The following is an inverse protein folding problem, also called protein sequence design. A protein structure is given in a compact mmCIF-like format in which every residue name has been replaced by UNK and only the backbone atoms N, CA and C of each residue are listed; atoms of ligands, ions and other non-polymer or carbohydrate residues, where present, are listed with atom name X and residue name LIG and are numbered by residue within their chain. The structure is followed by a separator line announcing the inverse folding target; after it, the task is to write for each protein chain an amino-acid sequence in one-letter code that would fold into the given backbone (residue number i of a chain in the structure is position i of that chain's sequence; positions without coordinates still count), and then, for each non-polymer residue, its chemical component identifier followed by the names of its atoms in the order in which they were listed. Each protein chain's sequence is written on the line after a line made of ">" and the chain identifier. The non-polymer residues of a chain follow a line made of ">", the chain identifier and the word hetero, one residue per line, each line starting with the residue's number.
data_IF_829613601501
#
_entry.id   IF_829613601501
#
_cell.length_a   1.000
_cell.length_b   1.000
_cell.length_c   1.000
_cell.angle_alpha   90.00
_cell.angle_beta   90.00
_cell.angle_gamma   90.00
#
_symmetry.space_group_name_H-M   'P 1'
#
loop_
_entity.id
_entity.type
_entity.pdbx_description
1 polymer ?
#
# COMPACT_ATOMS: atom_id res chain seq x y z
N UNK A 1 -13.96 7.28 9.96
CA UNK A 1 -12.49 6.72 9.15
C UNK A 1 -12.98 7.60 7.83
N UNK A 2 -13.67 7.06 6.89
CA UNK A 2 -13.99 7.22 5.59
C UNK A 2 -13.71 9.16 5.28
N UNK A 3 -14.27 9.96 6.36
CA UNK A 3 -13.96 11.19 6.31
C UNK A 3 -12.20 11.51 6.53
N UNK A 4 -11.53 11.08 6.90
CA UNK A 4 -9.85 10.91 7.59
C UNK A 4 -9.29 10.66 6.40
N UNK A 5 -9.90 9.00 5.40
CA UNK A 5 -9.30 8.84 4.19
C UNK A 5 -9.37 9.93 3.38
N UNK A 6 -10.36 10.56 3.07
CA UNK A 6 -10.78 11.54 2.10
C UNK A 6 -9.92 12.84 2.47
N UNK A 7 -9.82 12.86 3.77
CA UNK A 7 -8.49 14.04 4.10
C UNK A 7 -7.39 13.73 3.62
N UNK A 8 -6.76 12.44 3.99
CA UNK A 8 -5.87 12.41 3.62
C UNK A 8 -5.07 11.69 2.45
N UNK A 9 -6.15 11.73 1.35
CA UNK A 9 -6.05 11.60 0.14
C UNK A 9 -5.73 12.96 -0.40
N UNK A 10 -6.18 14.04 -0.10
CA UNK A 10 -5.94 15.14 -0.04
C UNK A 10 -4.30 15.88 -0.40
N UNK A 11 -3.86 14.90 0.31
CA UNK A 11 -2.14 15.37 0.28
C UNK A 11 -1.74 14.86 -1.09
N UNK A 12 -1.92 13.75 -1.74
CA UNK A 12 -1.70 13.42 -3.05
C UNK A 12 -2.45 14.97 -4.32
N UNK A 13 -1.87 14.94 -5.48
CA UNK A 13 -2.31 15.70 -6.20
C UNK A 13 -2.30 15.00 -7.57
N UNK A 14 -3.12 14.83 -8.74
CA UNK A 14 -3.22 14.18 -9.87
C UNK A 14 -3.31 15.38 -10.70
N UNK A 15 -2.86 15.45 -12.38
CA UNK A 15 -2.85 15.88 -13.38
C UNK A 15 -4.69 16.07 -13.76
N UNK A 16 -5.25 16.89 -14.30
CA UNK A 16 -6.86 16.91 -14.42
C UNK A 16 -7.42 16.13 -15.04
N UNK A 17 -6.26 15.34 -16.19
CA UNK A 17 -6.94 14.27 -17.09
C UNK A 17 -7.09 13.01 -16.19
N UNK A 18 -6.24 12.82 -15.39
CA UNK A 18 -6.20 11.42 -14.61
C UNK A 18 -7.84 11.29 -13.57
N UNK A 19 -7.73 9.60 -14.08
CA UNK A 19 -9.49 9.88 -13.51
C UNK A 19 -9.46 9.31 -12.47
N UNK A 20 -9.42 10.41 -11.79
CA UNK A 20 -9.33 9.96 -9.72
C UNK A 20 -10.62 11.09 -9.26
N UNK A 21 -10.88 10.69 -8.29
CA UNK A 21 -11.53 11.81 -7.06
C UNK A 21 -10.94 11.17 -5.67
N UNK A 22 -10.12 12.25 -5.62
CA UNK A 22 -9.69 11.88 -3.88
C UNK A 22 -10.37 12.51 -2.93
N UNK A 23 -11.39 13.17 -3.34
CA UNK A 23 -12.39 13.63 -2.23
C UNK A 23 -13.67 12.28 -1.86
N UNK A 24 -13.58 11.16 -2.85
CA UNK A 24 -14.68 10.37 -2.98
C UNK A 24 -13.68 9.25 -2.32
N UNK A 25 -13.40 8.78 -1.21
CA UNK A 25 -13.10 7.46 -0.55
C UNK A 25 -14.42 6.15 -0.89
N UNK A 26 -13.40 5.04 -1.40
CA UNK A 26 -14.16 3.42 -1.24
C UNK A 26 -13.22 3.02 -0.38
N UNK A 27 -14.03 1.52 -0.10
CA UNK A 27 -13.69 0.30 1.14
C UNK A 27 -12.35 -0.86 0.40
N UNK A 28 -11.88 -1.07 1.16
CA UNK A 28 -10.75 -2.13 0.88
C UNK A 28 -10.97 -2.97 2.32
N UNK A 29 -11.83 -4.15 1.84
CA UNK A 29 -12.01 -5.40 3.07
C UNK A 29 -10.56 -5.26 3.45
N UNK A 30 -9.80 -5.44 4.32
CA UNK A 30 -8.78 -6.19 4.76
C UNK A 30 -9.02 -6.99 6.09
N UNK A 31 -8.11 -7.66 6.11
CA UNK A 31 -8.04 -8.18 8.06
C UNK A 31 -8.01 -7.78 9.22
N UNK A 32 -7.79 -8.42 10.40
CA UNK A 32 -7.65 -8.15 11.69
C UNK A 32 -6.16 -8.49 11.99
N UNK A 33 -5.18 -8.09 12.35
CA UNK A 33 -4.02 -8.61 13.46
C UNK A 33 -4.73 -8.68 14.99
N UNK A 34 -4.07 -9.62 15.33
CA UNK A 34 -4.46 -10.06 16.74
C UNK A 34 -2.62 -10.39 17.30
N UNK A 35 -2.00 -9.60 18.07
CA UNK A 35 -0.45 -10.25 18.09
C UNK A 35 -0.30 -10.62 19.58
N UNK A 36 -0.05 -11.36 20.16
CA UNK A 36 -0.30 -11.79 21.42
C UNK A 36 1.04 -11.03 21.83
N UNK A 37 1.57 -10.99 23.36
CA UNK A 37 2.76 -11.15 24.30
C UNK A 37 3.90 -12.22 23.76
N UNK A 38 5.16 -11.52 23.40
CA UNK A 38 6.01 -12.69 22.67
C UNK A 38 5.82 -13.26 21.12
N UNK A 39 4.93 -12.97 20.56
CA UNK A 39 4.80 -13.49 19.76
C UNK A 39 6.34 -12.82 19.01
N UNK A 40 6.45 -13.88 17.47
CA UNK A 40 7.75 -13.66 16.63
C UNK A 40 7.12 -13.94 15.19
N UNK A 41 5.96 -14.35 15.18
CA UNK A 41 5.79 -14.89 13.96
C UNK A 41 5.77 -13.50 12.79
N UNK A 42 5.02 -12.62 13.32
CA UNK A 42 4.53 -11.25 12.53
C UNK A 42 5.19 -10.56 12.39
N UNK A 43 6.56 -10.53 12.66
CA UNK A 43 7.93 -10.08 12.06
C UNK A 43 8.22 -9.77 10.75
N UNK A 44 7.78 -9.13 10.14
CA UNK A 44 7.89 -8.65 8.88
C UNK A 44 9.02 -7.65 9.00
N UNK A 45 9.74 -8.10 7.44
CA UNK A 45 11.33 -7.33 7.72
C UNK A 45 10.83 -5.84 6.60
N UNK A 46 11.78 -5.19 6.29
CA UNK A 46 11.45 -3.95 5.67
C UNK A 46 11.14 -3.91 4.58
N UNK A 47 10.06 -3.44 3.83
CA UNK A 47 9.46 -3.73 2.33
C UNK A 47 8.67 -2.59 1.84
N UNK A 48 8.07 -2.29 0.49
CA UNK A 48 7.51 -1.61 -0.49
C UNK A 48 6.37 -2.26 -0.89
N UNK A 49 5.19 -2.63 -0.33
CA UNK A 49 3.96 -3.14 -1.31
C UNK A 49 3.78 -2.34 -2.54
N UNK A 50 2.59 -2.73 -3.14
CA UNK A 50 2.12 -2.32 -4.42
C UNK A 50 3.01 -2.31 -5.61
N UNK A 51 3.55 -3.91 -5.33
CA UNK A 51 4.55 -4.40 -6.62
C UNK A 51 5.89 -4.20 -6.22
N UNK A 52 6.96 -5.39 -6.90
CA UNK A 52 8.09 -5.27 -6.62
C UNK A 52 8.70 -5.25 -8.18
N UNK A 53 9.17 -5.81 -8.98
CA UNK A 53 9.57 -5.72 -9.94
C UNK A 53 8.96 -5.21 -11.09
N UNK A 54 7.51 -4.70 -10.93
CA UNK A 54 6.35 -3.76 -11.88
C UNK A 54 6.95 -2.36 -12.12
N UNK A 55 8.05 -1.89 -10.87
CA UNK A 55 8.29 -0.47 -10.74
C UNK A 55 9.39 -0.26 -11.82
N UNK A 56 10.22 -1.65 -12.31
CA UNK A 56 11.02 -1.23 -14.01
C UNK A 56 9.98 -1.97 -14.57
N UNK A 57 9.55 -2.98 -14.82
CA UNK A 57 8.75 -3.61 -16.08
C UNK A 57 7.30 -3.28 -16.24
N UNK A 58 6.60 -2.68 -15.80
CA UNK A 58 5.54 -1.81 -16.14
C UNK A 58 5.55 -0.51 -16.68
N UNK A 59 5.61 -0.26 -17.66
CA UNK A 59 5.53 0.93 -19.02
C UNK A 59 5.17 2.31 -17.58
N UNK A 60 3.83 1.59 -17.21
CA UNK A 60 3.23 3.43 -16.24
C UNK A 60 3.37 3.26 -14.83
N UNK A 61 4.15 2.22 -14.04
CA UNK A 61 4.17 2.73 -12.97
C UNK A 61 6.28 2.66 -12.88
N UNK A 62 6.85 2.52 -14.28
CA UNK A 62 8.18 2.85 -14.65
C UNK A 62 8.49 4.32 -14.47
N UNK A 63 7.28 5.07 -15.29
CA UNK A 63 6.78 6.26 -15.44
C UNK A 63 6.53 7.03 -14.35
N UNK A 64 5.92 6.81 -13.22
CA UNK A 64 6.16 7.42 -12.21
C UNK A 64 7.38 7.76 -11.66
N UNK A 65 8.53 6.77 -11.62
CA UNK A 65 10.02 7.41 -11.18
C UNK A 65 10.59 8.59 -12.42
N UNK A 66 10.10 8.46 -14.05
CA UNK A 66 11.03 8.79 -14.79
C UNK A 66 11.92 10.20 -14.37
N UNK A 67 11.39 10.87 -13.90
CA UNK A 67 12.19 12.34 -13.11
C UNK A 67 13.62 11.44 -11.90
N UNK A 68 13.25 10.35 -11.35
CA UNK A 68 14.60 9.54 -11.23
C UNK A 68 15.62 9.25 -11.88
N UNK A 69 14.97 8.18 -13.21
CA UNK A 69 15.68 8.04 -14.12
C UNK A 69 16.34 9.02 -15.02
N UNK A 70 15.79 9.75 -15.02
CA UNK A 70 16.24 11.25 -16.12
C UNK A 70 17.35 11.70 -15.21
N UNK A 71 18.01 11.48 -14.05
CA UNK A 71 19.21 12.22 -12.75
C UNK A 71 18.23 13.17 -12.46
N UNK A 72 17.40 13.73 -12.30
CA UNK A 72 16.12 14.95 -12.10
C UNK A 72 14.98 14.32 -10.76
N UNK A 73 16.37 13.63 -9.85
CA UNK A 73 15.72 12.80 -8.93
C UNK A 73 15.20 13.67 -7.65
N UNK A 74 15.62 15.17 -7.54
CA UNK A 74 14.87 15.94 -6.42
C UNK A 74 13.55 16.43 -7.77
N UNK A 75 13.22 16.37 -8.41
CA UNK A 75 11.97 16.68 -9.28
C UNK A 75 10.51 15.96 -9.03
N UNK A 76 11.40 14.42 -8.59
CA UNK A 76 9.99 13.45 -8.19
C UNK A 76 9.81 13.85 -7.36
N UNK A 77 8.23 14.07 -7.07
CA UNK A 77 7.10 14.47 -6.08
C UNK A 77 6.47 12.82 -5.54
N UNK A 78 6.86 12.11 -4.79
CA UNK A 78 6.23 11.17 -4.06
C UNK A 78 4.71 11.03 -3.83
N UNK A 79 4.36 12.69 -4.16
CA UNK A 79 2.84 13.20 -3.92
C UNK A 79 2.21 13.35 -4.99
N UNK A 80 2.82 12.87 -5.93
CA UNK A 80 2.22 12.80 -7.51
C UNK A 80 1.57 11.62 -7.90
N UNK A 81 0.37 11.62 -8.41
CA UNK A 81 -0.02 10.18 -8.57
C UNK A 81 -0.28 10.04 -10.14
N UNK A 82 0.01 11.27 -10.64
CA UNK A 82 -0.01 10.97 -12.28
C UNK A 82 0.55 10.02 -13.00
N UNK A 83 -0.05 8.76 -13.76
CA UNK A 83 0.68 8.00 -14.32
C UNK A 83 0.38 6.54 -13.27
N UNK A 84 0.28 7.21 -12.07
CA UNK A 84 0.68 6.00 -11.28
C UNK A 84 -1.05 4.76 -11.30
N UNK A 85 -2.12 5.64 -11.80
CA UNK A 85 -3.48 5.00 -11.73
C UNK A 85 -3.65 4.22 -12.73
N UNK A 86 -2.68 3.59 -14.27
CA UNK A 86 -2.39 3.07 -14.99
C UNK A 86 -1.38 1.85 -14.91
N UNK A 87 -0.75 2.15 -13.47
CA UNK A 87 0.22 1.33 -13.18
C UNK A 87 -0.37 -0.25 -13.11
N UNK A 88 -0.18 -1.47 -13.49
CA UNK A 88 0.16 -2.83 -13.14
C UNK A 88 0.87 -3.13 -12.04
N UNK A 89 0.47 -3.32 -10.73
CA UNK A 89 1.68 -3.15 -9.61
C UNK A 89 1.06 -4.77 -9.38
N UNK A 90 0.36 -5.72 -10.38
CA UNK A 90 0.32 -7.22 -9.92
C UNK A 90 0.51 -8.27 -11.18
N UNK A 91 1.38 -8.14 -12.12
CA UNK A 91 1.75 -8.31 -13.17
C UNK A 91 1.86 -10.20 -13.11
N UNK A 92 1.95 -10.40 -12.12
CA UNK A 92 2.26 -11.90 -11.98
C UNK A 92 1.25 -12.71 -11.21
N UNK A 93 0.37 -11.55 -11.13
CA UNK A 93 -1.05 -12.34 -10.12
C UNK A 93 -0.79 -13.37 -8.71
N UNK A 94 0.56 -12.64 -8.02
CA UNK A 94 1.15 -13.69 -7.16
C UNK A 94 0.19 -13.61 -5.44
N UNK A 95 0.15 -14.83 -5.07
CA UNK A 95 -0.62 -14.68 -3.36
C UNK A 95 -0.53 -13.59 -2.50
N UNK A 96 -1.09 -12.24 -2.73
CA UNK A 96 -1.28 -11.33 -1.47
C UNK A 96 -0.72 -10.27 -2.51
N UNK A 97 -1.05 -10.45 -4.01
CA UNK A 97 -0.74 -8.98 -4.55
C UNK A 97 -2.43 -7.86 -3.98
N UNK A 98 -1.79 -6.84 -4.57
CA UNK A 98 -3.32 -5.77 -3.85
C UNK A 98 -3.98 -5.47 -5.38
N UNK A 99 -5.27 -6.36 -5.67
CA UNK A 99 -5.82 -4.75 -6.81
C UNK A 99 -6.50 -3.81 -6.67
N UNK A 100 -6.28 -3.29 -5.78
CA UNK A 100 -6.50 -1.43 -5.85
C UNK A 100 -5.18 -0.98 -5.83
N UNK A 101 -5.72 0.28 -6.14
CA UNK A 101 -4.84 1.57 -6.06
C UNK A 101 -4.92 1.85 -4.37
N UNK A 102 -3.96 2.38 -3.14
CA UNK A 102 -4.18 2.43 -2.21
C UNK A 102 -3.64 3.57 -2.27
N UNK A 103 -3.89 4.98 -1.91
CA UNK A 103 -3.16 6.18 -1.80
C UNK A 103 -2.35 6.50 -0.39
N UNK A 104 -2.87 5.46 0.62
CA UNK A 104 -2.35 5.41 2.17
C UNK A 104 -2.28 3.79 2.23
N UNK A 105 -1.48 3.26 2.77
CA UNK A 105 -1.88 2.22 3.65
C UNK A 105 -2.20 2.39 5.21
N UNK A 106 -2.63 1.95 5.97
CA UNK A 106 -3.27 2.14 7.47
C UNK A 106 -3.72 0.68 8.10
N UNK A 107 -3.92 1.42 9.58
CA UNK A 107 -4.65 0.43 10.35
C UNK A 107 -5.15 1.54 11.34
N UNK A 108 -6.30 0.77 12.77
CA UNK A 108 -6.59 1.71 13.20
C UNK A 108 -6.84 0.62 14.41
N UNK A 109 -5.97 1.04 15.39
CA UNK A 109 -6.00 0.59 16.92
C UNK A 109 -7.05 0.03 17.56
N UNK A 110 -6.87 -1.56 18.09
CA UNK A 110 -7.82 -1.83 18.50
C UNK A 110 -7.79 -2.03 20.10
N UNK A 111 -5.99 -1.80 20.47
CA UNK A 111 -5.50 -2.25 21.84
C UNK A 111 -4.36 -1.02 22.02
N UNK A 112 -3.93 -0.96 22.99
CA UNK A 112 -3.21 -0.07 23.51
C UNK A 112 -1.62 -0.84 22.99
N UNK A 113 -0.61 -0.29 22.07
CA UNK A 113 0.14 -0.80 22.29
C UNK A 113 1.57 0.32 21.32
N UNK A 114 2.87 0.16 21.47
CA UNK A 114 3.53 1.25 21.25
C UNK A 114 5.03 0.14 20.77
N UNK A 115 6.07 1.31 20.60
CA UNK A 115 7.57 0.64 20.66
C UNK A 115 7.62 -0.19 21.66
N UNK A 116 8.54 -1.41 21.19
CA UNK A 116 8.87 -2.46 21.81
C UNK A 116 7.75 -3.30 21.94
N UNK A 117 6.72 -3.21 21.58
CA UNK A 117 5.09 -4.31 21.98
C UNK A 117 4.66 -4.41 20.25
N UNK A 118 5.89 -4.82 19.08
CA UNK A 118 5.02 -5.31 18.05
C UNK A 118 4.48 -4.40 17.59
N UNK A 119 4.90 -3.19 17.15
CA UNK A 119 4.02 -2.15 16.40
C UNK A 119 4.90 -2.28 15.04
N UNK A 120 3.89 -1.19 14.10
CA UNK A 120 4.87 -0.74 12.74
C UNK A 120 5.97 -0.11 13.06
N UNK A 121 7.10 -0.25 11.98
CA UNK A 121 8.12 0.91 11.37
C UNK A 121 8.13 1.09 10.67
N UNK A 122 8.68 2.38 10.42
CA UNK A 122 8.78 3.02 8.76
C UNK A 122 10.18 3.55 8.73
N UNK A 123 10.92 3.48 7.60
CA UNK A 123 11.49 4.69 7.23
C UNK A 123 10.83 5.95 6.82
N UNK A 124 11.66 6.78 7.79
CA UNK A 124 10.46 8.32 7.23
C UNK A 124 10.79 9.26 6.64
N UNK A 125 11.62 8.86 5.62
CA UNK A 125 12.06 9.83 5.06
C UNK A 125 11.63 8.94 3.30
N UNK A 126 10.89 9.91 2.54
CA UNK A 126 9.78 9.07 1.39
C UNK A 126 11.03 9.72 0.00
N UNK A 127 11.23 10.60 -0.32
CA UNK A 127 11.73 11.28 -1.57
C UNK A 127 12.94 10.29 -1.82
N UNK A 128 14.25 11.14 -1.67
CA UNK A 128 15.79 10.45 -1.33
C UNK A 128 15.23 8.85 -1.13
N UNK A 129 14.79 8.75 -0.26
CA UNK A 129 14.96 6.94 0.05
C UNK A 129 14.54 5.90 -1.42
N UNK A 130 13.23 6.63 -1.96
CA UNK A 130 12.51 5.68 -3.27
C UNK A 130 13.48 6.26 -4.33
N UNK A 131 14.31 7.64 -4.65
CA UNK A 131 15.19 7.70 -5.55
C UNK A 131 16.61 6.49 -5.61
N UNK A 132 16.82 6.29 -3.87
CA UNK A 132 18.18 5.71 -3.93
C UNK A 132 17.93 4.12 -4.25
N UNK A 133 16.54 3.37 -4.13
CA UNK A 133 16.24 2.11 -4.07
C UNK A 133 16.10 2.05 -5.84
N UNK A 134 14.82 2.59 -6.04
CA UNK A 134 15.21 2.57 -7.76
C UNK A 134 16.24 2.60 -8.60
N UNK A 135 16.94 3.38 -8.21
CA UNK A 135 18.68 3.62 -8.82
C UNK A 135 18.99 2.30 -8.26
N UNK A 136 19.13 2.09 -7.37
CA UNK A 136 20.14 1.13 -6.60
C UNK A 136 20.75 -0.35 -7.67
N UNK A 137 19.14 -0.53 -8.31
CA UNK A 137 20.23 -1.71 -9.47
C UNK A 137 21.74 -1.12 -10.45
N UNK A 138 21.55 -0.09 -10.37
CA UNK A 138 22.37 0.91 -12.18
C UNK A 138 23.45 0.78 -11.08
N UNK A 139 23.49 0.99 -9.80
CA UNK A 139 25.12 1.27 -9.38
C UNK A 139 25.81 0.12 -8.63
N UNK A 140 27.60 -0.16 -8.79
CA UNK A 140 27.97 -1.14 -8.18
C UNK A 140 28.85 -0.57 -7.22
N UNK A 141 29.19 -1.21 -6.22
CA UNK A 141 30.65 -0.85 -5.17
C UNK A 141 32.09 -0.78 -6.12
N UNK A 142 32.73 0.48 -5.92
CA UNK A 142 33.72 0.46 -6.77
C UNK A 142 34.99 -0.41 -5.68
N UNK A 143 34.26 -0.24 -4.32
CA UNK A 143 35.35 -1.22 -3.23
C UNK A 143 34.50 -1.79 -2.63
N UNK A 144 34.49 -3.28 -2.72
CA UNK A 144 33.95 -4.52 -1.58
C UNK A 144 33.69 -4.42 -0.29
N UNK A 145 32.13 -3.95 0.13
CA UNK A 145 31.99 -3.73 1.81
C UNK A 145 31.97 -2.54 2.11
N UNK A 146 32.45 -1.38 1.29
CA UNK A 146 32.17 0.40 1.28
C UNK A 146 30.75 1.20 0.87
N UNK A 147 30.62 2.01 2.16
CA UNK A 147 29.55 2.57 1.27
C UNK A 147 29.81 3.63 0.45
N UNK A 148 31.24 3.99 0.34
CA UNK A 148 31.75 5.17 -0.47
C UNK A 148 32.33 4.73 -1.80
N UNK A 149 32.09 4.95 -3.24
CA UNK A 149 32.93 5.00 -4.26
C UNK A 149 31.57 4.33 -4.46
N UNK A 150 30.49 4.43 -5.08
CA UNK A 150 29.68 3.96 -5.78
C UNK A 150 29.66 4.23 -7.31
N UNK A 151 29.58 3.31 -8.67
CA UNK A 151 29.46 4.03 -9.60
C UNK A 151 28.85 3.61 -10.41
N UNK A 152 28.02 4.42 -11.34
CA UNK A 152 27.20 3.73 -12.58
C UNK A 152 27.59 2.55 -13.41
N UNK A 153 26.68 1.56 -13.63
CA UNK A 153 26.78 0.29 -14.28
C UNK A 153 25.44 -0.54 -14.73
N UNK A 154 25.82 -0.35 -16.20
CA UNK A 154 25.07 -1.22 -16.63
C UNK A 154 25.58 -2.80 -17.04
N UNK A 155 26.47 -2.80 -16.85
CA UNK A 155 27.67 -4.28 -16.94
C UNK A 155 27.72 -4.76 -15.93
N UNK A 156 26.54 -6.57 -16.09
CA UNK A 156 27.09 -7.48 -15.32
C UNK A 156 27.97 -8.17 -15.87
N UNK A 157 28.76 -8.71 -15.72
CA UNK A 157 29.52 -9.74 -16.37
C UNK A 157 29.16 -11.28 -16.48
N UNK A 158 28.37 -11.47 -16.14
CA UNK A 158 27.57 -13.16 -16.04
C UNK A 158 26.20 -12.56 -16.59
N UNK A 159 25.82 -11.78 -17.01
CA UNK A 159 23.99 -11.37 -17.83
C UNK A 159 22.65 -11.53 -16.45
N UNK A 160 23.45 -11.50 -15.51
CA UNK A 160 22.42 -11.64 -14.31
C UNK A 160 21.75 -10.15 -14.48
N UNK A 161 20.52 -9.62 -14.18
CA UNK A 161 19.86 -8.44 -14.09
C UNK A 161 19.42 -8.76 -12.49
N UNK A 162 19.99 -7.83 -11.45
CA UNK A 162 19.56 -7.75 -9.96
C UNK A 162 18.94 -6.85 -9.67
N UNK A 163 17.98 -6.88 -9.41
CA UNK A 163 17.00 -5.97 -9.23
C UNK A 163 16.96 -5.50 -7.44
N UNK A 164 18.05 -6.31 -6.42
CA UNK A 164 18.09 -5.76 -5.10
C UNK A 164 16.92 -6.11 -4.79
N UNK A 165 16.15 -6.72 -4.26
CA UNK A 165 14.84 -7.27 -3.42
C UNK A 165 13.68 -7.00 -3.82
N UNK A 166 13.23 -6.83 -5.75
CA UNK A 166 12.61 -7.05 -6.14
C UNK A 166 12.79 -8.34 -7.25
N UNK A 167 11.90 -8.98 -6.75
CA UNK A 167 11.30 -10.29 -7.51
C UNK A 167 9.90 -10.42 -8.04
N UNK A 168 9.53 -11.18 -9.43
CA UNK A 168 8.30 -11.62 -9.31
C UNK A 168 7.67 -11.83 -8.95
N UNK A 169 6.45 -11.45 -8.19
CA UNK A 169 5.41 -11.78 -6.99
C UNK A 169 5.30 -11.37 -6.17
N UNK A 170 6.58 -10.51 -5.49
CA UNK A 170 6.66 -10.26 -4.34
C UNK A 170 6.80 -8.83 -4.25
N UNK A 171 6.83 -8.02 -3.02
CA UNK A 171 6.73 -6.94 -2.60
C UNK A 171 8.43 -6.49 -2.54
N UNK A 172 8.58 -5.33 -2.66
CA UNK A 172 9.82 -4.94 -2.52
C UNK A 172 10.98 -4.88 -1.43
N UNK A 173 12.14 -5.62 -1.27
CA UNK A 173 12.28 -5.96 0.10
C UNK A 173 13.49 -4.89 0.10
N UNK A 174 13.64 -4.72 1.51
CA UNK A 174 14.78 -4.27 1.10
C UNK A 174 16.03 -4.21 3.16
N UNK A 175 16.90 -5.17 2.41
CA UNK A 175 17.81 -5.60 3.55
C UNK A 175 18.87 -4.60 3.78
N UNK A 176 19.54 -4.71 4.33
CA UNK A 176 21.08 -3.99 5.25
C UNK A 176 22.04 -4.51 3.74
N UNK A 177 21.80 -5.76 2.99
CA UNK A 177 22.59 -6.45 1.95
C UNK A 177 22.46 -5.72 0.82
N UNK A 178 20.92 -5.69 0.60
CA UNK A 178 20.80 -5.10 -0.80
C UNK A 178 20.94 -3.64 -0.88
N UNK A 179 20.69 -2.69 0.18
CA UNK A 179 20.19 -1.54 0.69
C UNK A 179 21.19 -0.87 1.70
N UNK A 180 22.66 -1.13 1.82
CA UNK A 180 23.58 -0.65 3.39
C UNK A 180 23.25 0.52 3.25
N UNK A 181 23.28 1.78 2.65
CA UNK A 181 23.11 3.17 2.97
C UNK A 181 21.79 3.13 3.57
N UNK A 182 20.62 2.76 3.66
CA UNK A 182 19.53 3.08 4.07
C UNK A 182 20.11 2.97 5.81
N UNK A 183 20.69 2.19 6.25
CA UNK A 183 21.32 1.80 7.52
C UNK A 183 19.93 1.49 8.50
N UNK A 184 18.94 0.68 7.64
CA UNK A 184 17.68 0.23 8.28
C UNK A 184 17.52 -0.08 9.88
N UNK A 185 18.71 -0.57 10.22
CA UNK A 185 18.95 -1.67 11.71
C UNK A 185 18.75 0.64 12.71
N UNK A 186 18.95 1.68 12.34
CA UNK A 186 18.84 2.56 12.73
C UNK A 186 17.69 3.34 12.51
N UNK A 187 17.51 3.46 11.06
CA UNK A 187 16.54 4.63 10.21
C UNK A 187 15.09 4.46 10.35
N UNK A 188 14.70 2.60 10.70
CA UNK A 188 13.27 2.38 10.79
C UNK A 188 12.99 2.54 12.01
N UNK A 189 11.98 3.77 12.59
CA UNK A 189 11.46 4.16 12.84
C UNK A 189 10.19 3.64 13.94
N UNK A 190 10.02 2.96 15.11
CA UNK A 190 8.54 2.58 15.56
C UNK A 190 7.64 3.88 15.68
N UNK A 191 6.31 3.59 15.03
CA UNK A 191 5.31 4.54 15.22
C UNK A 191 5.47 4.80 16.44
N UNK A 192 4.36 6.20 17.58
CA UNK A 192 4.45 6.02 18.79
C UNK A 192 3.50 5.18 19.32
N UNK A 193 3.12 5.04 20.37
CA UNK A 193 1.99 4.67 21.54
C UNK A 193 0.77 5.20 20.45
N UNK A 194 0.08 4.23 20.55
CA UNK A 194 -1.15 4.23 20.03
C UNK A 194 -2.33 3.63 21.02
N UNK A 195 -3.91 4.18 20.91
CA UNK A 195 -4.77 3.37 21.87
C UNK A 195 -5.60 3.34 21.10
N UNK A 196 -7.02 2.68 21.11
CA UNK A 196 -7.85 1.60 20.43
C UNK A 196 -8.62 3.37 20.05
N UNK A 197 -8.66 3.40 18.81
CA UNK A 197 -9.22 4.57 17.87
C UNK A 197 -8.40 5.41 17.18
N UNK A 198 -7.32 5.35 17.84
CA UNK A 198 -6.24 5.89 16.62
C UNK A 198 -6.13 4.97 15.17
N UNK A 199 -5.49 6.17 14.76
CA UNK A 199 -5.28 5.46 13.04
C UNK A 199 -3.47 5.93 12.60
N UNK A 200 -3.33 4.85 12.05
CA UNK A 200 -1.69 5.75 11.24
C UNK A 200 -1.71 5.57 9.91
N UNK A 201 -1.38 6.11 9.01
CA UNK A 201 -1.26 6.44 7.30
C UNK A 201 0.31 6.59 7.31
N UNK A 202 0.71 5.83 6.46
CA UNK A 202 2.10 5.72 5.25
C UNK A 202 1.79 5.09 3.82
N UNK A 203 2.62 6.30 3.31
CA UNK A 203 2.68 6.35 1.89
C UNK A 203 2.47 4.98 1.09
N UNK A 204 2.18 4.75 -0.32
CA UNK A 204 2.15 3.90 -0.93
C UNK A 204 3.82 3.53 -0.96
N UNK A 205 4.42 4.31 -0.93
CA UNK A 205 6.46 4.09 -1.51
C UNK A 205 7.12 4.11 -0.24
N UNK A 206 6.50 4.38 1.35
CA UNK A 206 7.30 4.07 2.71
C UNK A 206 7.45 3.00 2.94
N UNK A 207 8.87 2.65 2.74
CA UNK A 207 9.61 1.16 3.37
C UNK A 207 8.87 1.26 4.54
N UNK A 208 8.68 0.36 4.98
CA UNK A 208 7.89 -0.07 6.30
C UNK A 208 8.10 -1.76 6.66
N UNK A 209 7.70 -1.81 7.97
CA UNK A 209 7.63 -3.30 8.30
C UNK A 209 7.64 -3.49 9.99
N UNK A 210 7.66 -4.51 10.54
CA UNK A 210 6.98 -4.30 11.62
C UNK A 210 8.05 -5.19 12.82
N UNK A 211 8.10 -4.72 14.28
CA UNK A 211 8.80 -5.22 15.12
C UNK A 211 8.66 -6.78 15.29
N UNK A 212 10.22 -7.37 15.53
CA UNK A 212 10.51 -8.58 15.43
C UNK A 212 9.00 -9.47 16.61
N UNK A 213 8.90 -8.77 17.72
CA UNK A 213 9.06 -9.57 19.00
C UNK A 213 7.65 -7.98 19.22
N UNK A 214 6.42 -8.65 19.91
CA UNK A 214 5.53 -7.93 20.83
C UNK A 214 6.61 -8.80 22.31
N UNK A 215 6.93 -7.47 23.26
CA UNK A 215 7.71 -7.69 24.08
C UNK A 215 6.84 -6.90 25.24
N UNK A 216 5.72 -6.93 25.50
CA UNK A 216 4.16 -5.24 26.02
C UNK A 216 3.99 -6.93 26.60
N UNK A 217 2.69 -6.42 27.32
CA UNK A 217 1.82 -7.55 28.17
C UNK A 217 1.00 -7.22 28.05
N UNK A 218 0.23 -7.01 26.74
CA UNK A 218 -0.67 -6.94 26.14
C UNK A 218 -0.84 -7.30 24.67
N UNK A 219 -2.02 -8.19 23.55
CA UNK A 219 -2.18 -8.06 22.34
C UNK A 219 -1.76 -7.14 22.08
N UNK A 220 -1.00 -6.71 21.03
CA UNK A 220 -1.39 -5.63 20.12
C UNK A 220 -2.20 -6.16 18.41
N UNK A 221 -3.35 -5.07 18.65
CA UNK A 221 -4.43 -5.95 18.14
C UNK A 221 -4.49 -4.34 17.21
N UNK A 222 -4.73 -4.46 15.98
CA UNK A 222 -5.08 -3.70 14.95
C UNK A 222 -6.01 -4.39 13.56
N UNK A 223 -7.07 -3.49 12.79
CA UNK A 223 -7.38 -3.42 11.98
C UNK A 223 -7.23 -2.98 10.46
N UNK A 224 -6.53 -3.54 9.41
CA UNK A 224 -6.15 -3.17 8.12
C UNK A 224 -7.08 -2.55 7.78
N UNK A 225 -7.03 -0.99 7.42
CA UNK A 225 -8.62 -0.06 6.58
C UNK A 225 -7.63 1.05 6.16
N UNK A 226 -7.48 0.61 4.71
CA UNK A 226 -6.31 1.60 3.63
C UNK A 226 -6.93 2.42 3.24
N UNK A 227 -6.31 3.96 2.62
CA UNK A 227 -7.05 4.99 1.99
C UNK A 227 -7.03 4.51 0.60
N UNK A 228 -8.29 4.49 0.54
CA UNK A 228 -8.55 3.91 -1.31
C UNK A 228 -9.76 5.37 -1.92
N UNK A 229 -8.89 6.23 -3.00
CA UNK A 229 -9.22 7.25 -3.62
C UNK A 229 -10.52 6.36 -4.55
N UNK A 230 -11.71 7.04 -5.22
CA UNK A 230 -12.16 6.62 -6.15
C UNK A 230 -11.85 7.27 -7.49
N UNK A 231 -11.38 5.61 -8.05
CA UNK A 231 -10.62 5.42 -9.63
C UNK A 231 -11.43 4.38 -10.49
N UNK A 232 -11.48 4.35 -11.68
CA UNK A 232 -12.57 3.11 -12.68
C UNK A 232 -12.00 1.62 -11.48
N UNK A 233 -10.52 1.48 -11.68
CA UNK A 233 -9.93 0.24 -11.29
C UNK A 233 -10.12 -0.18 -10.12
N UNK A 234 -10.12 0.68 -8.81
CA UNK A 234 -10.73 1.05 -7.24
C UNK A 234 -12.53 0.65 -7.46
N UNK A 235 -13.16 1.08 -8.32
CA UNK A 235 -14.50 0.58 -8.58
C UNK A 235 -15.16 -1.03 -8.73
N UNK A 236 -14.27 -1.55 -9.63
CA UNK A 236 -13.77 -2.52 -10.40
C UNK A 236 -13.92 -4.42 -9.08
N UNK A 237 -12.74 -3.16 -8.81
CA UNK A 237 -12.41 -4.39 -7.05
C UNK A 237 -14.17 -4.18 -6.12
N UNK A 238 -14.10 -2.95 -6.01
CA UNK A 238 -15.14 -2.59 -4.78
C UNK A 238 -16.59 -3.65 -5.42
N UNK A 239 -16.69 -3.58 -6.66
CA UNK A 239 -18.10 -4.09 -6.94
C UNK A 239 -17.88 -5.92 -6.80
N UNK A 240 -16.31 -6.73 -7.19
CA UNK A 240 -16.07 -7.95 -6.58
C UNK A 240 -16.23 -8.09 -5.42
N UNK A 241 -15.40 -6.81 -4.57
CA UNK A 241 -16.01 -7.65 -2.82
C UNK A 241 -16.93 -7.04 -2.08
N UNK A 242 -17.86 -6.42 -3.05
CA UNK A 242 -19.29 -6.15 -2.14
C UNK A 242 -20.28 -7.37 -2.81
N UNK A 243 -19.80 -8.01 -3.90
CA UNK A 243 -20.32 -9.34 -3.74
C UNK A 243 -20.18 -10.52 -3.08
N UNK A 244 -18.80 -10.43 -2.71
CA UNK A 244 -18.00 -11.51 -1.91
C UNK A 244 -18.51 -11.50 -0.29
N UNK A 245 -19.15 -9.94 0.34
CA UNK A 245 -19.18 -9.62 0.92
C UNK A 245 -20.80 -9.80 1.14
N UNK A 246 -21.57 -10.15 0.32
CA UNK A 246 -22.90 -10.51 0.49
C UNK A 246 -23.07 -12.29 0.38
N UNK A 247 -22.22 -12.98 -0.06
CA UNK A 247 -21.91 -13.75 0.08
C UNK A 247 -21.45 -14.57 1.62
N UNK A 248 -20.57 -13.38 2.34
CA UNK A 248 -19.69 -13.63 3.30
C UNK A 248 -18.09 -14.80 3.19
N UNK A 249 -18.38 -14.70 1.72
CA UNK A 249 -16.52 -15.61 1.53
C UNK A 249 -15.42 -14.03 1.29
N UNK A 250 -14.05 -14.80 1.02
CA UNK A 250 -13.03 -13.81 1.26
C UNK A 250 -13.02 -13.34 0.54
N UNK A 251 -12.67 -11.68 -0.05
CA UNK A 251 -12.70 -10.69 -0.68
C UNK A 251 -11.65 -11.19 -2.03
N UNK A 252 -11.21 -11.02 -3.15
CA UNK A 252 -10.90 -11.74 -4.86
C UNK A 252 -8.79 -11.59 -4.23
N UNK A 253 -8.65 -10.52 -3.60
CA UNK A 253 -6.91 -10.64 -3.07
C UNK A 253 -6.53 -11.60 -2.19
N UNK A 254 -7.69 -12.06 -1.26
CA UNK A 254 -7.25 -13.28 -0.04
C UNK A 254 -7.26 -14.42 -0.62
N UNK A 255 -6.71 -15.26 -0.44
CA UNK A 255 -6.89 -16.83 -0.01
C UNK A 255 -8.70 -17.03 0.05
N UNK A 256 -9.25 -17.82 -0.96
CA UNK A 256 -10.51 -18.29 -0.83
C UNK A 256 -11.28 -18.95 -0.35
N UNK A 257 -12.20 -19.78 -0.25
CA UNK A 257 -12.38 -20.27 0.89
C UNK A 257 -14.17 -20.30 1.07
N UNK A 258 -14.55 -20.45 2.14
CA UNK A 258 -15.93 -20.42 2.63
C UNK A 258 -16.16 -18.99 4.02
N UNK A 259 -14.97 -18.54 4.11
CA UNK A 259 -14.84 -17.17 5.35
C UNK A 259 -15.97 -17.04 6.04
N UNK A 260 -16.45 -16.54 6.09
CA UNK A 260 -17.65 -16.51 7.17
C UNK A 260 -19.01 -16.56 6.73
N UNK A 261 -19.21 -17.23 5.59
CA UNK A 261 -20.72 -17.49 4.84
C UNK A 261 -21.39 -18.30 5.71
N UNK A 262 -20.56 -19.16 7.00
CA UNK A 262 -21.78 -20.00 7.89
C UNK A 262 -21.81 -19.52 9.16
N UNK A 263 -21.12 -17.99 9.51
CA UNK A 263 -21.26 -17.97 10.88
C UNK A 263 -22.29 -16.96 11.06
N UNK A 264 -23.09 -17.41 12.54
CA UNK A 264 -24.24 -16.88 12.73
C UNK A 264 -24.43 -15.03 12.87
N UNK A 265 -23.20 -14.47 13.09
CA UNK A 265 -23.49 -12.82 13.27
C UNK A 265 -22.62 -12.26 12.79
N UNK A 266 -22.16 -12.61 11.48
CA UNK A 266 -21.30 -12.02 10.61
C UNK A 266 -23.05 -10.84 10.11
N UNK A 267 -21.65 -9.62 9.69
CA UNK A 267 -22.18 -8.64 9.35
C UNK A 267 -22.77 -8.76 8.11
N UNK A 268 -23.73 -7.99 7.80
CA UNK A 268 -25.01 -7.58 6.83
C UNK A 268 -25.05 -5.90 6.38
N UNK A 269 -25.53 -5.95 5.20
CA UNK A 269 -25.81 -5.03 4.72
C UNK A 269 -26.87 -4.29 5.23
N UNK A 270 -27.22 -4.75 6.28
CA UNK A 270 -28.20 -3.86 7.46
C UNK A 270 -27.25 -3.43 8.17
N UNK A 271 -26.38 -3.61 8.71
CA UNK A 271 -24.80 -3.28 9.76
C UNK A 271 -24.58 -1.90 9.12
N UNK A 272 -24.44 -1.41 7.77
CA UNK A 272 -23.96 -0.62 7.43
C UNK A 272 -24.71 0.85 6.99
N UNK A 273 -25.43 1.25 8.14
CA UNK A 273 -26.05 2.29 8.85
C UNK A 273 -25.91 3.47 7.74
N UNK A 274 -24.88 3.89 7.71
CA UNK A 274 -24.45 5.43 7.07
C UNK A 274 -24.46 5.15 5.21
N UNK A 275 -24.92 6.29 4.48
CA UNK A 275 -25.12 6.81 3.26
C UNK A 275 -24.10 6.66 2.57
N UNK A 276 -22.55 6.71 3.51
CA UNK A 276 -21.22 7.41 2.51
C UNK A 276 -20.53 5.92 3.03
N UNK A 277 -21.10 4.90 4.13
CA UNK A 277 -20.06 3.71 4.13
C UNK A 277 -21.03 2.60 2.60
N UNK A 278 -22.32 2.99 2.23
CA UNK A 278 -22.96 2.61 1.18
C UNK A 278 -22.78 2.38 0.05
N UNK A 279 -22.34 3.79 -0.42
CA UNK A 279 -21.62 4.03 -1.17
C UNK A 279 -20.03 3.66 -1.82
N UNK A 280 -19.21 3.93 -0.65
CA UNK A 280 -18.18 3.58 -0.47
C UNK A 280 -17.85 1.81 -0.54
N UNK A 281 -18.90 1.26 0.01
CA UNK A 281 -19.20 -0.77 -0.32
C UNK A 281 -19.40 -0.89 -2.14
N UNK A 282 -20.13 0.33 -2.59
CA UNK A 282 -20.90 -0.07 -4.11
C UNK A 282 -22.01 -0.23 -3.92
N UNK A 283 -22.09 -0.39 -2.40
CA UNK A 283 -24.09 -0.77 -2.49
C UNK A 283 -25.49 0.59 -3.11
N UNK A 284 -24.61 1.30 -3.37
CA UNK A 284 -25.20 2.48 -3.40
C UNK A 284 -24.57 3.47 -4.67
N UNK A 285 -25.24 4.55 -5.65
CA UNK A 285 -24.63 4.87 -6.19
C UNK A 285 -24.19 6.32 -6.27
N UNK A 286 -22.77 6.71 -6.41
CA UNK A 286 -22.23 7.99 -6.30
C UNK A 286 -22.71 8.81 -6.58
N UNK A 287 -23.17 10.05 -6.19
CA UNK A 287 -24.10 11.04 -6.27
C UNK A 287 -22.98 12.15 -7.43
N UNK A 288 -23.41 12.86 -8.11
CA UNK A 288 -22.97 13.58 -8.64
C UNK A 288 -22.87 14.45 -8.09
N UNK A 289 -21.74 15.31 -8.03
CA UNK A 289 -21.35 16.51 -6.98
C UNK A 289 -20.68 17.79 -8.28
N UNK A 290 -21.38 17.88 -8.95
CA UNK A 290 -20.80 19.10 -10.50
C UNK A 290 -19.23 19.16 -10.92
N UNK A 291 -18.51 17.68 -9.73
CA UNK A 291 -17.19 17.97 -10.53
C UNK A 291 -17.18 16.45 -11.01
N UNK A 292 -16.45 16.22 -11.66
CA UNK A 292 -15.88 14.71 -12.39
C UNK A 292 -17.14 14.31 -13.15
N UNK A 293 -18.23 14.68 -13.26
CA UNK A 293 -19.49 13.83 -13.90
C UNK A 293 -19.24 12.43 -14.52
N UNK A 294 -18.22 12.31 -15.50
CA UNK A 294 -18.29 11.34 -16.39
C UNK A 294 -17.63 10.82 -15.74
N UNK A 295 -16.39 10.67 -14.71
CA UNK A 295 -15.73 10.00 -14.19
C UNK A 295 -16.91 8.81 -13.54
N UNK A 296 -17.88 9.92 -12.51
CA UNK A 296 -18.75 9.45 -11.64
C UNK A 296 -19.79 8.18 -12.12
N UNK A 297 -20.27 9.06 -13.51
CA UNK A 297 -21.03 8.02 -14.93
C UNK A 297 -20.43 6.54 -15.24
N UNK A 298 -18.78 6.69 -15.59
CA UNK A 298 -18.05 5.64 -15.59
C UNK A 298 -18.14 4.59 -14.36
N UNK A 299 -18.23 5.04 -13.77
CA UNK A 299 -17.90 4.12 -11.92
C UNK A 299 -19.45 3.40 -11.34
N UNK A 300 -20.41 4.56 -11.71
CA UNK A 300 -21.93 3.96 -11.36
C UNK A 300 -21.70 2.46 -12.16
N UNK A 301 -21.82 3.02 -13.62
CA UNK A 301 -22.04 1.67 -14.51
C UNK A 301 -21.08 0.71 -14.43
N UNK A 302 -19.92 0.67 -14.17
CA UNK A 302 -19.24 -0.23 -13.20
C UNK A 302 -19.43 -0.52 -12.02
N UNK A 303 -20.03 -0.23 -11.19
CA UNK A 303 -20.72 -0.79 -10.24
C UNK A 303 -22.31 -1.25 -10.02
N UNK A 304 -22.56 -1.26 -11.18
CA UNK A 304 -23.84 -1.90 -11.73
C UNK A 304 -25.03 -0.99 -11.82
N UNK A 305 -25.26 0.58 -11.37
CA UNK A 305 -25.97 1.38 -11.05
C UNK A 305 -26.75 1.81 -12.28
#
# INVERSE_FOLDING_TARGET
>A
MLAAQSWMNQLYRADADQKIDLSVPLTYCDRVQIRPPGDRHFGLPPHVDGGGVERWEDPSHNHVYHKIFQGKWREYNPWDLTGRLDANMNMYEAPGGCSVFRAFQSWLGLSRHGPQEGTLVVHPILQPTTAYWMLRPFFKPTRKGSLDGWKFSLDDEEGEVYLHGANPGTAQEHTPDHHPHLNLAETMIPYPTVEPGDTVFWSADTIHGTETVNAGKNDACVFYIPSVPLTPNNAQYVAQQRDAFLKGVPPPDFPGGLGESQFSNRAQVGDIQSEAGRVAMGLDPIKPNGKNERLVQEVNKILGH
#
